data_IF_469070388614
#
_entry.id   IF_469070388614
#
_cell.length_a   1.000
_cell.length_b   1.000
_cell.length_c   1.000
_cell.angle_alpha   90.00
_cell.angle_beta   90.00
_cell.angle_gamma   90.00
#
_symmetry.space_group_name_H-M   'P 1'
#
loop_
_entity.id
_entity.type
_entity.pdbx_description
1 polymer ?
#
# COMPACT_ATOMS: atom_id res chain seq x y z
N UNK A 1 -5.01 5.10 16.25
CA UNK A 1 -5.43 5.16 15.62
C UNK A 1 -4.84 6.01 13.95
N UNK A 2 -5.09 7.05 13.82
CA UNK A 2 -4.18 8.14 12.81
C UNK A 2 -3.46 7.75 12.43
N UNK A 3 -2.31 6.94 13.22
CA UNK A 3 -1.08 6.73 12.52
C UNK A 3 -1.06 5.46 11.47
N UNK A 4 -2.02 4.99 11.80
CA UNK A 4 -2.18 3.73 11.05
C UNK A 4 -2.76 3.82 9.65
N UNK A 5 -3.96 4.45 9.13
CA UNK A 5 -5.08 5.35 8.75
C UNK A 5 -3.59 6.46 7.69
N UNK A 6 -2.92 6.65 8.09
CA UNK A 6 -1.87 7.60 7.46
C UNK A 6 -0.60 7.37 6.81
N UNK A 7 -0.25 5.93 7.52
CA UNK A 7 0.25 5.12 6.76
C UNK A 7 -0.48 3.99 5.86
N UNK A 8 -1.38 3.68 6.06
CA UNK A 8 -2.06 3.29 4.56
C UNK A 8 -2.64 4.10 2.94
N UNK A 9 -2.81 5.46 4.32
CA UNK A 9 -2.41 6.66 3.04
C UNK A 9 -1.31 6.72 2.19
N UNK A 10 -0.64 6.70 2.69
CA UNK A 10 0.76 6.71 2.54
C UNK A 10 1.23 5.40 1.45
N UNK A 11 0.97 4.49 2.02
CA UNK A 11 1.07 3.04 1.13
C UNK A 11 0.30 2.96 -0.42
N UNK A 12 -0.97 3.24 -0.09
CA UNK A 12 -1.83 3.51 -1.26
C UNK A 12 -1.13 4.71 -2.23
N UNK A 13 -1.49 5.86 -1.62
CA UNK A 13 -0.79 7.04 -2.79
C UNK A 13 0.46 6.21 -3.05
N UNK A 14 1.64 6.11 -2.54
CA UNK A 14 2.88 5.50 -3.64
C UNK A 14 2.46 4.64 -4.40
N UNK A 15 1.85 3.81 -4.00
CA UNK A 15 1.17 2.19 -4.93
C UNK A 15 0.99 3.08 -5.99
N UNK A 16 -0.62 4.32 -6.42
CA UNK A 16 -0.73 4.98 -7.51
C UNK A 16 0.29 6.18 -8.27
N UNK A 17 0.73 6.34 -7.70
CA UNK A 17 2.31 7.10 -8.15
C UNK A 17 2.81 5.91 -9.11
N UNK A 18 3.01 5.35 -8.70
CA UNK A 18 3.79 3.97 -9.09
C UNK A 18 3.19 3.09 -10.54
N UNK A 19 1.61 3.39 -10.70
CA UNK A 19 0.74 3.77 -11.84
C UNK A 19 0.94 4.43 -13.10
N UNK A 20 1.45 5.39 -12.91
CA UNK A 20 1.67 6.63 -13.85
C UNK A 20 2.82 6.23 -14.30
N UNK A 21 2.10 6.02 -15.93
CA UNK A 21 3.17 5.69 -16.56
C UNK A 21 4.00 6.94 -17.43
N UNK A 22 4.83 7.73 -16.70
CA UNK A 22 5.81 8.47 -16.90
C UNK A 22 6.85 8.20 -17.05
N UNK A 23 8.14 8.86 -17.38
CA UNK A 23 9.60 8.38 -17.63
C UNK A 23 10.19 9.25 -16.67
N UNK A 24 9.70 10.26 -16.20
CA UNK A 24 10.22 11.59 -15.11
C UNK A 24 10.43 10.19 -13.80
N UNK A 25 12.39 10.58 -13.40
CA UNK A 25 12.58 10.12 -12.65
C UNK A 25 11.74 10.40 -11.56
N UNK A 26 10.89 11.32 -11.06
CA UNK A 26 9.71 11.70 -9.42
C UNK A 26 8.67 10.18 -9.74
N UNK A 27 8.52 9.77 -11.08
CA UNK A 27 7.26 8.88 -11.16
C UNK A 27 8.11 7.28 -10.91
N UNK A 28 9.11 7.45 -11.47
CA UNK A 28 9.66 6.09 -11.58
C UNK A 28 10.00 6.15 -10.07
N UNK A 29 10.22 6.72 -9.31
CA UNK A 29 11.23 6.38 -7.95
C UNK A 29 10.07 5.93 -7.30
N UNK A 30 8.78 5.75 -6.98
CA UNK A 30 7.45 4.55 -6.32
C UNK A 30 8.07 3.17 -7.10
N UNK A 31 8.45 3.44 -8.08
CA UNK A 31 8.85 1.87 -8.70
C UNK A 31 9.64 0.90 -8.35
N UNK A 32 10.78 2.01 -7.89
CA UNK A 32 12.05 1.61 -7.16
C UNK A 32 11.18 0.92 -5.54
N UNK A 33 10.91 1.89 -4.22
CA UNK A 33 10.69 0.90 -3.08
C UNK A 33 9.69 -0.24 -2.76
N UNK A 34 9.06 -1.23 -4.16
CA UNK A 34 7.79 -1.96 -4.02
C UNK A 34 8.26 -3.11 -3.01
N UNK A 35 9.29 -3.62 -2.96
CA UNK A 35 9.25 -4.88 -1.47
C UNK A 35 9.10 -3.71 -0.11
N UNK A 36 9.93 -2.60 -0.40
CA UNK A 36 9.47 -1.62 0.78
C UNK A 36 7.99 -1.00 1.43
N UNK A 37 7.14 -0.86 0.31
CA UNK A 37 6.02 -0.48 -0.09
C UNK A 37 4.98 -1.71 0.82
N UNK A 38 5.57 -2.82 0.58
CA UNK A 38 4.77 -4.19 0.97
C UNK A 38 4.56 -4.75 1.83
N UNK A 39 6.05 -4.66 2.24
CA UNK A 39 6.15 -4.30 3.93
C UNK A 39 5.40 -3.36 4.55
N UNK A 40 5.45 -2.49 4.45
CA UNK A 40 4.71 -1.08 4.95
C UNK A 40 3.40 -1.89 4.91
N UNK A 41 3.33 -2.01 3.69
CA UNK A 41 1.36 -1.98 3.69
C UNK A 41 0.88 -3.70 4.35
N UNK A 42 1.60 -4.66 4.73
CA UNK A 42 1.05 -5.63 5.55
C UNK A 42 1.26 -5.24 7.05
N UNK A 43 2.27 -4.14 7.30
CA UNK A 43 2.25 -3.64 8.61
C UNK A 43 1.11 -2.69 8.37
N UNK A 44 0.56 -2.24 7.68
CA UNK A 44 -0.62 -1.64 8.03
C UNK A 44 -2.18 -2.26 8.38
N UNK A 45 -2.15 -3.37 7.17
CA UNK A 45 -3.19 -3.94 7.13
C UNK A 45 -3.13 -5.02 8.57
N UNK A 46 -1.99 -5.32 9.19
CA UNK A 46 -2.40 -5.84 10.12
C UNK A 46 -2.94 -4.88 11.35
N UNK A 47 -2.48 -3.73 11.30
CA UNK A 47 -2.69 -2.63 12.22
C UNK A 47 -4.22 -2.33 11.91
N UNK A 48 -4.62 -2.24 10.59
CA UNK A 48 -6.12 -2.09 10.34
C UNK A 48 -7.08 -3.17 11.38
N UNK A 49 -6.78 -4.59 10.96
CA UNK A 49 -7.60 -5.80 11.65
C UNK A 49 -7.29 -5.73 13.11
N UNK A 50 -6.44 -5.53 13.48
CA UNK A 50 -6.04 -5.99 15.24
C UNK A 50 -5.90 -4.98 15.69
N UNK A 51 -6.02 -3.99 15.45
CA UNK A 51 -5.89 -2.85 16.51
C UNK A 51 -6.88 -2.33 16.70
N UNK A 52 -7.54 -1.98 18.71
CA UNK A 52 -9.13 -1.79 18.48
C UNK A 52 -9.32 -0.59 18.68
N UNK A 53 -10.18 -0.40 17.53
CA UNK A 53 -10.70 1.18 16.40
C UNK A 53 -12.60 0.88 16.88
N UNK A 54 -12.98 2.09 16.81
CA UNK A 54 -14.29 1.91 16.56
C UNK A 54 -14.17 1.81 14.53
N UNK A 55 -15.40 1.02 13.80
CA UNK A 55 -15.24 1.26 12.77
C UNK A 55 -16.23 1.88 12.30
N UNK A 56 -16.03 2.67 11.09
CA UNK A 56 -17.16 3.96 10.17
C UNK A 56 -16.62 3.36 8.66
N UNK A 57 -17.47 3.61 8.17
CA UNK A 57 -17.22 3.94 6.74
C UNK A 57 -15.94 4.15 5.84
N UNK A 58 -15.67 5.06 6.50
CA UNK A 58 -14.17 5.41 6.15
C UNK A 58 -12.98 4.32 6.47
N UNK A 59 -13.03 3.81 7.28
CA UNK A 59 -11.98 3.06 7.71
C UNK A 59 -12.21 1.40 7.04
N UNK A 60 -13.53 1.45 6.78
CA UNK A 60 -13.65 0.12 5.68
C UNK A 60 -13.39 0.62 4.49
N UNK A 61 -13.73 1.32 3.78
CA UNK A 61 -13.50 2.08 2.22
C UNK A 61 -11.69 1.69 2.17
N UNK A 62 -11.10 2.23 3.29
CA UNK A 62 -9.58 2.35 3.34
C UNK A 62 -8.81 1.31 3.48
N UNK A 63 -9.38 0.09 4.50
CA UNK A 63 -9.13 -1.03 4.42
C UNK A 63 -9.26 -1.58 3.07
N UNK A 64 -10.39 -1.56 2.53
CA UNK A 64 -10.38 -2.11 0.84
C UNK A 64 -9.53 -1.87 0.13
N UNK A 65 -9.43 -0.52 -0.39
CA UNK A 65 -8.44 -0.02 -1.57
C UNK A 65 -6.52 -0.29 -0.62
N UNK A 66 -6.59 -0.69 0.99
CA UNK A 66 -5.18 -0.95 1.36
C UNK A 66 -4.83 -2.27 0.55
N UNK A 67 -5.97 -3.25 0.78
CA UNK A 67 -5.85 -4.35 -0.03
C UNK A 67 -5.63 -4.45 -1.20
N UNK A 68 -6.54 -3.78 -2.12
CA UNK A 68 -6.48 -3.84 -3.46
C UNK A 68 -4.62 -3.21 -3.82
N UNK A 69 -3.84 -2.13 -3.07
CA UNK A 69 -3.26 -1.75 -3.24
C UNK A 69 -1.74 -3.14 -2.89
N UNK A 70 -2.08 -3.56 -1.65
CA UNK A 70 -0.84 -4.31 -1.45
C UNK A 70 -0.81 -5.87 -2.39
N UNK A 71 -2.21 -6.38 -3.05
CA UNK A 71 -2.22 -7.25 -4.24
C UNK A 71 -2.07 -6.58 -5.61
N UNK A 72 -1.68 -5.42 -5.76
CA UNK A 72 -0.58 -4.78 -6.73
C UNK A 72 0.73 -4.90 -6.56
N UNK A 73 1.09 -4.71 -5.33
CA UNK A 73 2.69 -4.63 -5.21
C UNK A 73 3.03 -6.19 -5.45
N UNK A 74 1.56 -7.35 -4.56
CA UNK A 74 2.31 -8.26 -4.72
C UNK A 74 2.46 -9.24 -6.73
N UNK A 75 1.32 -8.68 -7.19
CA UNK A 75 1.64 -8.99 -8.45
C UNK A 75 2.78 -8.33 -8.86
N UNK A 76 3.04 -7.50 -8.86
CA UNK A 76 4.86 -6.81 -9.29
C UNK A 76 6.11 -7.47 -8.89
N UNK A 77 5.44 -7.65 -7.95
CA UNK A 77 6.82 -8.52 -7.07
C UNK A 77 7.29 -10.03 -7.35
N UNK A 78 6.15 -10.87 -7.48
CA UNK A 78 5.74 -12.37 -7.42
C UNK A 78 7.04 -12.60 -8.71
N UNK A 79 6.49 -11.99 -9.88
CA UNK A 79 7.25 -12.30 -11.11
C UNK A 79 8.66 -12.60 -10.87
N UNK A 80 9.56 -11.79 -10.05
CA UNK A 80 10.85 -11.78 -10.22
C UNK A 80 11.42 -12.20 -8.56
N UNK A 81 10.54 -12.83 -7.61
CA UNK A 81 10.34 -13.23 -6.38
C UNK A 81 10.95 -15.17 -6.56
N UNK A 82 9.31 -15.94 -7.48
CA UNK A 82 9.96 -17.07 -7.46
C UNK A 82 10.96 -17.57 -8.54
N UNK A 83 11.67 -18.20 -7.46
CA UNK A 83 12.49 -19.22 -8.80
C UNK A 83 12.47 -20.66 -8.39
#
# INVERSE_FOLDING_TARGET
>A
MIYIEVVSVVVIWLTFWSLIPRDKWWFRGADFPRLQILFVGFIALIGMLFWPSEWNIWRELLLAVLIAAIAYQLKMVLPYTLF
#
